data_IF_620381840293
#
_entry.id   IF_620381840293
#
_cell.length_a   1.000
_cell.length_b   1.000
_cell.length_c   1.000
_cell.angle_alpha   90.00
_cell.angle_beta   90.00
_cell.angle_gamma   90.00
#
_symmetry.space_group_name_H-M   'P 1'
#
loop_
_entity.id
_entity.type
_entity.pdbx_description
1 polymer ?
#
# COMPACT_ATOMS: atom_id res chain seq x y z
N UNK A 1 10.06 -26.30 6.19
CA UNK A 1 10.29 -25.10 5.68
C UNK A 1 9.75 -24.41 6.51
N UNK A 2 10.76 -23.86 7.29
CA UNK A 2 10.65 -22.63 8.79
C UNK A 2 10.05 -21.25 7.74
N UNK A 3 8.78 -21.11 8.00
CA UNK A 3 7.68 -20.14 7.68
C UNK A 3 8.73 -19.13 9.15
N UNK A 4 9.49 -18.18 8.12
CA UNK A 4 9.35 -16.64 9.05
C UNK A 4 8.28 -15.71 9.42
N UNK A 5 7.84 -15.98 10.54
CA UNK A 5 6.36 -15.22 10.63
C UNK A 5 6.60 -13.64 10.82
N UNK A 6 8.03 -13.11 10.66
CA UNK A 6 8.52 -11.69 10.84
C UNK A 6 8.17 -11.22 9.18
N UNK A 7 7.92 -11.66 8.28
CA UNK A 7 7.45 -11.52 6.94
C UNK A 7 6.84 -12.33 5.82
N UNK A 8 5.78 -12.35 7.02
CA UNK A 8 4.34 -13.12 5.91
C UNK A 8 3.09 -12.22 5.60
N UNK A 9 2.80 -12.46 4.36
CA UNK A 9 1.19 -11.77 4.02
C UNK A 9 0.64 -12.95 3.17
N UNK A 10 -0.47 -12.75 2.71
CA UNK A 10 -1.61 -13.21 2.16
C UNK A 10 -1.28 -12.02 0.61
N UNK A 11 -1.70 -13.04 -0.11
CA UNK A 11 -2.14 -12.42 -1.87
C UNK A 11 -3.23 -11.76 -1.61
N UNK A 12 -4.15 -12.00 -1.05
CA UNK A 12 -5.12 -11.06 -0.90
C UNK A 12 -5.43 -9.96 -0.15
N UNK A 13 -4.03 -9.91 0.84
CA UNK A 13 -3.66 -8.50 1.48
C UNK A 13 -2.74 -7.68 0.84
N UNK A 14 -2.23 -7.99 0.17
CA UNK A 14 -1.44 -7.33 -1.31
C UNK A 14 -2.62 -6.47 -2.16
N UNK A 15 -3.33 -7.56 -2.67
CA UNK A 15 -5.01 -7.23 -3.17
C UNK A 15 -5.58 -6.18 -2.66
N UNK A 16 -5.70 -6.28 -1.55
CA UNK A 16 -6.67 -5.06 -0.62
C UNK A 16 -5.83 -3.47 -0.43
N UNK A 17 -4.65 -3.69 -0.92
CA UNK A 17 -3.69 -2.57 -0.35
C UNK A 17 -3.44 -2.06 -1.93
N UNK A 18 -3.73 -2.83 -2.64
CA UNK A 18 -3.55 -2.04 -3.82
C UNK A 18 -5.21 -1.43 -4.37
N UNK A 19 -6.16 -1.92 -4.16
CA UNK A 19 -7.54 -1.42 -4.19
C UNK A 19 -7.35 -0.06 -3.52
N UNK A 20 -6.98 -0.30 -2.32
CA UNK A 20 -7.19 0.83 -1.11
C UNK A 20 -6.13 2.33 -1.60
N UNK A 21 -4.93 1.84 -2.29
CA UNK A 21 -3.67 3.25 -3.11
C UNK A 21 -4.31 3.73 -4.22
N UNK A 22 -5.17 2.83 -5.05
CA UNK A 22 -6.05 3.09 -6.51
C UNK A 22 -7.36 4.22 -5.98
N UNK A 23 -8.27 3.91 -4.66
CA UNK A 23 -8.97 4.33 -4.13
C UNK A 23 -8.77 5.77 -3.76
N UNK A 24 -7.58 5.86 -3.18
CA UNK A 24 -7.11 7.09 -2.80
C UNK A 24 -7.03 7.67 -3.91
N UNK A 25 -5.51 7.46 -4.95
CA UNK A 25 -5.32 8.17 -5.93
C UNK A 25 -6.26 8.76 -6.70
N UNK A 26 -8.38 8.22 -6.66
CA UNK A 26 -8.77 8.37 -7.41
C UNK A 26 -9.72 9.34 -6.56
N UNK A 27 -9.04 9.66 -5.45
CA UNK A 27 -9.98 10.96 -4.61
C UNK A 27 -11.36 9.76 -4.28
N UNK A 28 -11.85 8.73 -4.18
CA UNK A 28 -13.30 8.16 -4.38
C UNK A 28 -12.88 7.93 -2.29
N UNK A 29 -13.86 8.26 -2.02
CA UNK A 29 -14.60 7.92 -0.24
C UNK A 29 -14.84 6.68 -0.21
N UNK A 30 -14.70 5.80 1.29
CA UNK A 30 -14.61 4.32 1.15
C UNK A 30 -16.10 4.25 1.02
N UNK A 31 -17.21 4.92 1.56
CA UNK A 31 -18.31 4.72 1.07
C UNK A 31 -19.00 4.39 0.20
N UNK A 32 -18.42 4.90 -0.64
CA UNK A 32 -18.70 4.86 -2.11
C UNK A 32 -18.51 3.38 -2.48
N UNK A 33 -17.43 3.25 -2.42
CA UNK A 33 -17.54 1.26 -2.69
C UNK A 33 -18.09 0.37 -1.97
N UNK A 34 -18.63 0.63 -0.52
CA UNK A 34 -19.33 0.17 0.37
C UNK A 34 -20.58 -0.15 -0.50
N UNK A 35 -21.14 1.17 -0.71
CA UNK A 35 -22.72 1.13 -2.07
C UNK A 35 -22.51 0.27 -3.01
N UNK A 36 -21.41 0.70 -3.96
CA UNK A 36 -21.27 -0.47 -5.21
C UNK A 36 -21.18 -1.91 -4.49
N UNK A 37 -20.65 -2.27 -3.40
CA UNK A 37 -20.65 -3.83 -2.68
C UNK A 37 -22.32 -4.21 -2.25
N UNK A 38 -22.89 -2.73 -1.84
CA UNK A 38 -24.20 -2.99 -1.36
C UNK A 38 -24.18 -3.36 0.25
N UNK A 39 -23.27 -2.65 0.95
CA UNK A 39 -22.79 -2.99 2.43
C UNK A 39 -23.03 -2.02 3.22
N UNK A 40 -23.17 -2.10 4.08
CA UNK A 40 -22.42 -0.50 4.75
C UNK A 40 -21.25 0.17 4.72
N UNK A 41 -20.94 1.37 5.52
CA UNK A 41 -19.64 1.96 5.11
C UNK A 41 -18.34 1.32 5.60
N UNK A 42 -19.03 0.91 7.00
CA UNK A 42 -18.27 -0.21 8.18
C UNK A 42 -17.53 -1.13 7.19
N UNK A 43 -18.27 -1.78 5.82
CA UNK A 43 -17.96 -2.68 5.28
C UNK A 43 -16.34 -2.52 4.40
N UNK A 44 -15.88 -1.63 3.80
CA UNK A 44 -14.84 -1.51 3.25
C UNK A 44 -13.64 -1.01 4.34
N UNK A 45 -14.12 -0.22 4.99
CA UNK A 45 -12.86 0.09 6.17
C UNK A 45 -12.33 -1.08 7.02
N UNK A 46 -13.41 -2.01 7.25
CA UNK A 46 -12.67 -3.44 8.06
C UNK A 46 -12.12 -4.13 6.85
N UNK A 47 -12.18 -3.95 4.99
CA UNK A 47 -11.45 -4.70 4.32
C UNK A 47 -10.11 -4.14 4.54
N UNK A 48 -10.05 -2.61 4.00
CA UNK A 48 -9.11 -1.97 4.14
C UNK A 48 -8.22 -2.54 5.57
N UNK A 49 -8.47 -2.51 6.52
CA UNK A 49 -8.23 -3.04 8.03
C UNK A 49 -7.70 -3.92 8.03
N UNK A 50 -8.14 -4.87 7.08
CA UNK A 50 -7.58 -6.59 7.55
C UNK A 50 -8.77 -7.54 7.94
N UNK A 51 -9.77 -6.46 9.06
CA UNK A 51 -10.48 -7.19 9.51
C UNK A 51 -11.65 -8.26 8.54
N UNK A 52 -11.68 -7.99 7.91
CA UNK A 52 -12.37 -8.94 6.48
C UNK A 52 -11.79 -9.23 5.77
N UNK A 53 -12.15 -10.22 5.15
CA UNK A 53 -11.86 -10.70 4.06
C UNK A 53 -12.03 -10.28 2.56
N UNK A 54 -11.19 -9.89 1.24
CA UNK A 54 -11.83 -9.82 0.19
C UNK A 54 -12.16 -11.26 -0.40
N UNK A 55 -13.17 -11.30 -0.59
CA UNK A 55 -13.95 -12.08 -1.62
C UNK A 55 -13.59 -11.57 -2.66
N UNK A 56 -14.30 -12.51 -3.94
CA UNK A 56 -13.96 -12.71 -5.40
C UNK A 56 -14.76 -11.75 -5.88
N UNK A 57 -16.15 -11.73 -5.18
CA UNK A 57 -17.62 -10.94 -5.69
C UNK A 57 -17.19 -9.59 -5.51
N UNK A 58 -16.36 -9.59 -4.17
CA UNK A 58 -16.54 -7.95 -3.83
C UNK A 58 -15.59 -7.24 -4.40
N UNK A 59 -14.12 -8.20 -4.80
CA UNK A 59 -13.07 -7.94 -5.73
C UNK A 59 -13.74 -7.05 -7.00
N UNK A 60 -14.67 -7.98 -7.60
CA UNK A 60 -15.32 -7.56 -9.04
C UNK A 60 -16.16 -6.52 -8.57
N UNK A 61 -17.11 -5.99 -7.36
CA UNK A 61 -17.78 -5.37 -7.37
C UNK A 61 -16.80 -3.67 -7.38
N UNK A 62 -15.82 -3.95 -6.58
CA UNK A 62 -14.86 -2.76 -6.08
C UNK A 62 -14.08 -2.33 -7.24
N UNK A 63 -13.54 -3.25 -8.32
CA UNK A 63 -13.14 -2.79 -9.54
C UNK A 63 -13.40 -2.61 -10.42
N UNK A 64 -15.29 -2.54 -10.55
CA UNK A 64 -16.30 -1.97 -11.38
C UNK A 64 -16.00 -0.47 -10.92
N UNK A 65 -16.39 0.14 -9.01
CA UNK A 65 -16.09 1.28 -8.84
C UNK A 65 -15.89 1.93 -8.53
N UNK A 66 -13.67 1.46 -9.20
CA UNK A 66 -12.81 2.40 -9.42
C UNK A 66 -12.49 2.17 -10.91
N UNK A 67 -13.66 1.88 -11.59
CA UNK A 67 -13.03 1.95 -13.15
C UNK A 67 -12.38 1.17 -13.36
N UNK A 68 -11.94 -0.08 -13.26
CA UNK A 68 -10.36 -0.69 -13.29
C UNK A 68 -10.85 -2.45 -13.36
N UNK A 69 -10.35 -3.20 -15.04
CA UNK A 69 -10.65 -4.45 -14.61
C UNK A 69 -9.73 -5.43 -13.51
N UNK A 70 -10.79 -6.43 -12.83
CA UNK A 70 -9.93 -7.54 -11.86
C UNK A 70 -8.62 -7.92 -12.18
N UNK A 71 -8.23 -8.35 -13.96
CA UNK A 71 -7.53 -8.75 -13.97
C UNK A 71 -5.75 -7.50 -14.18
N UNK A 72 -5.75 -6.61 -14.28
CA UNK A 72 -4.97 -5.98 -13.99
C UNK A 72 -4.49 -5.61 -12.62
N UNK A 73 -5.58 -5.46 -11.65
CA UNK A 73 -5.21 -5.65 -9.90
C UNK A 73 -4.34 -6.82 -9.76
N UNK A 74 -5.20 -8.10 -10.37
CA UNK A 74 -4.71 -9.50 -10.18
C UNK A 74 -3.02 -9.32 -10.53
N UNK A 75 -2.62 -8.87 -12.10
CA UNK A 75 -1.50 -8.67 -13.04
C UNK A 75 -0.09 -8.34 -11.44
N UNK A 76 -0.80 -6.55 -11.19
CA UNK A 76 -0.47 -5.61 -10.03
C UNK A 76 0.45 -6.98 -8.95
N UNK A 77 -0.93 -7.64 -8.44
CA UNK A 77 -0.53 -8.62 -7.14
C UNK A 77 0.69 -9.25 -7.50
N UNK A 78 -0.06 -9.67 -8.36
CA UNK A 78 1.19 -11.20 -8.60
C UNK A 78 2.89 -10.33 -8.60
N UNK A 79 3.12 -9.18 -9.42
CA UNK A 79 4.36 -8.00 -9.80
C UNK A 79 4.71 -7.79 -7.81
N UNK A 80 3.79 -7.80 -7.41
CA UNK A 80 3.94 -7.25 -5.74
C UNK A 80 4.44 -8.94 -5.18
N UNK A 81 3.96 -9.75 -5.51
CA UNK A 81 4.15 -10.84 -5.12
C UNK A 81 5.50 -11.31 -5.22
N UNK A 82 5.79 -11.25 -6.32
CA UNK A 82 7.59 -11.41 -6.65
C UNK A 82 8.54 -10.52 -6.31
N UNK A 83 8.16 -9.27 -6.22
CA UNK A 83 9.06 -8.16 -5.16
C UNK A 83 9.62 -8.92 -4.19
N UNK A 84 8.28 -9.08 -3.13
CA UNK A 84 8.11 -9.58 -1.67
C UNK A 84 8.54 -10.65 -1.70
N UNK A 85 8.80 -11.03 -2.56
CA UNK A 85 9.55 -12.62 -2.11
C UNK A 85 11.05 -12.74 -2.44
N UNK A 86 11.67 -12.00 -3.09
CA UNK A 86 12.52 -11.85 -3.72
C UNK A 86 13.37 -11.04 -2.75
N UNK A 87 12.40 -10.20 -1.59
CA UNK A 87 13.00 -9.63 -0.44
C UNK A 87 12.54 -10.66 1.15
N UNK A 88 12.55 -12.13 0.79
CA UNK A 88 12.36 -12.60 2.05
C UNK A 88 10.88 -12.66 2.96
N UNK A 89 10.10 -12.22 2.06
CA UNK A 89 8.52 -12.29 2.37
C UNK A 89 7.90 -13.53 2.12
N UNK A 90 7.41 -14.93 2.24
CA UNK A 90 6.20 -15.40 2.49
C UNK A 90 5.19 -14.53 2.22
N UNK A 91 4.49 -15.11 0.72
CA UNK A 91 3.44 -15.28 0.24
C UNK A 91 2.42 -16.19 -0.15
N UNK A 92 1.58 -16.07 0.82
CA UNK A 92 0.88 -17.78 0.76
C UNK A 92 -1.16 -17.06 0.66
N UNK A 93 -1.25 -17.92 -0.03
CA UNK A 93 -2.82 -18.01 -0.46
C UNK A 93 -4.16 -18.05 0.65
N UNK A 94 -3.80 -19.35 1.50
CA UNK A 94 -4.51 -19.29 2.54
C UNK A 94 -4.39 -18.25 3.97
N UNK A 95 -4.84 -18.61 4.35
CA UNK A 95 -5.30 -17.72 5.66
C UNK A 95 -4.25 -17.45 6.67
N UNK A 96 -3.92 -16.67 7.21
CA UNK A 96 -2.83 -16.96 8.28
C UNK A 96 -3.04 -16.22 9.32
N UNK A 97 -4.47 -15.64 9.43
CA UNK A 97 -5.22 -14.86 10.62
C UNK A 97 -4.18 -13.57 10.95
N UNK A 98 -3.74 -13.73 12.46
CA UNK A 98 -3.14 -12.44 12.61
C UNK A 98 -1.57 -12.25 12.25
N UNK A 99 -1.03 -13.28 11.74
CA UNK A 99 0.18 -13.42 11.29
C UNK A 99 0.58 -12.67 10.13
N UNK A 100 -0.34 -11.76 9.49
CA UNK A 100 -0.28 -10.96 8.49
C UNK A 100 0.39 -9.67 8.73
N UNK A 101 1.61 -9.36 8.58
CA UNK A 101 2.14 -8.36 8.94
C UNK A 101 2.09 -7.30 7.94
N UNK A 102 1.91 -7.52 6.53
CA UNK A 102 1.56 -6.13 5.78
C UNK A 102 0.63 -5.62 6.07
N UNK A 103 -0.53 -5.90 6.61
CA UNK A 103 -2.35 -6.06 7.24
C UNK A 103 -1.38 -5.30 8.22
N UNK A 104 -1.18 -5.89 9.19
CA UNK A 104 -0.73 -4.80 10.68
C UNK A 104 0.41 -3.88 10.17
N UNK A 105 0.83 -3.65 9.25
CA UNK A 105 2.00 -2.34 9.10
C UNK A 105 1.27 -1.22 8.07
N UNK A 106 0.59 -2.21 6.67
CA UNK A 106 0.13 -0.83 6.43
C UNK A 106 -1.02 0.21 7.00
N UNK A 107 -2.07 -0.23 7.74
CA UNK A 107 -2.56 1.10 8.41
C UNK A 107 -1.84 1.82 9.32
N UNK A 108 -1.35 1.36 9.78
CA UNK A 108 0.09 2.31 10.59
C UNK A 108 0.70 3.28 9.89
N UNK A 109 0.97 2.70 8.49
CA UNK A 109 1.95 3.88 7.87
C UNK A 109 0.40 4.83 7.09
N UNK A 110 -0.82 4.39 6.81
CA UNK A 110 -1.92 5.42 6.55
C UNK A 110 -2.24 6.19 7.81
N UNK A 111 -1.64 5.70 8.80
CA UNK A 111 -2.07 7.10 10.02
C UNK A 111 -0.54 7.73 10.14
N UNK A 112 0.65 7.59 9.52
CA UNK A 112 1.89 7.82 9.88
C UNK A 112 1.77 9.58 9.86
N UNK A 113 2.61 10.42 10.21
CA UNK A 113 2.98 11.78 10.01
C UNK A 113 3.38 11.92 9.05
N UNK A 114 4.70 11.29 8.45
CA UNK A 114 4.60 10.99 6.77
C UNK A 114 4.41 10.38 5.54
N UNK A 115 2.73 10.14 5.85
CA UNK A 115 2.00 10.07 5.40
C UNK A 115 1.39 11.24 5.05
N UNK A 116 0.31 12.01 6.16
CA UNK A 116 0.05 13.03 6.10
C UNK A 116 0.51 13.94 5.19
N UNK A 117 2.23 14.28 5.54
CA UNK A 117 2.85 15.05 5.11
C UNK A 117 2.62 14.61 3.32
N UNK A 118 2.54 13.63 2.85
CA UNK A 118 2.82 13.14 1.55
C UNK A 118 1.75 13.58 1.23
N UNK A 119 0.12 12.64 1.36
CA UNK A 119 -0.94 12.87 1.49
C UNK A 119 -1.57 14.47 0.94
N UNK A 120 -0.84 15.72 2.08
CA UNK A 120 -0.88 16.94 1.43
C UNK A 120 -0.10 17.59 0.66
N UNK A 121 0.98 17.16 0.00
CA UNK A 121 1.56 17.01 -1.01
C UNK A 121 0.95 17.23 -2.13
N UNK A 122 1.09 18.21 -3.51
CA UNK A 122 0.53 17.80 -4.77
C UNK A 122 1.29 16.85 -5.81
N UNK A 123 2.25 16.43 -5.12
CA UNK A 123 3.15 15.70 -6.08
C UNK A 123 2.83 13.78 -6.17
N UNK A 124 1.84 13.63 -7.23
CA UNK A 124 1.52 12.36 -7.35
C UNK A 124 2.31 11.35 -7.65
N UNK A 125 2.81 10.69 -6.83
CA UNK A 125 3.83 9.75 -7.29
C UNK A 125 3.51 8.67 -8.46
N UNK A 126 4.60 7.67 -8.89
CA UNK A 126 3.52 6.69 -10.17
C UNK A 126 2.50 6.15 -9.21
N UNK A 127 1.83 5.71 -10.00
CA UNK A 127 0.63 4.71 -10.24
C UNK A 127 0.95 3.38 -9.27
N UNK A 128 0.21 2.86 -8.31
CA UNK A 128 0.60 1.78 -7.97
C UNK A 128 0.20 0.63 -9.12
N UNK A 129 -0.69 0.64 -9.88
CA UNK A 129 -0.25 -0.23 -11.22
C UNK A 129 0.95 -0.31 -11.91
N UNK A 130 1.88 1.06 -11.96
CA UNK A 130 3.11 0.85 -12.44
C UNK A 130 4.09 0.49 -12.19
N UNK A 131 3.75 0.21 -10.33
CA UNK A 131 4.68 -0.35 -9.89
C UNK A 131 4.29 -2.02 -8.92
N UNK A 132 5.29 -2.73 -8.53
CA UNK A 132 7.11 -2.40 -8.59
C UNK A 132 6.97 -2.57 -10.04
N UNK A 133 8.53 -2.66 -10.58
CA UNK A 133 9.19 -3.20 -12.30
C UNK A 133 9.98 -3.75 -12.14
N UNK A 134 10.66 -4.93 -12.73
CA UNK A 134 11.54 -5.65 -12.85
C UNK A 134 12.36 -4.48 -13.95
N UNK A 135 13.39 -4.33 -13.18
CA UNK A 135 14.60 -3.95 -14.15
C UNK A 135 16.20 -4.44 -14.18
N UNK A 136 16.19 -5.10 -14.95
CA UNK A 136 17.57 -5.54 -15.37
C UNK A 136 18.46 -4.91 -15.85
N UNK A 137 18.01 -3.75 -17.19
CA UNK A 137 19.18 -2.80 -17.68
C UNK A 137 19.98 -1.64 -16.83
N UNK A 138 19.39 -2.35 -15.45
CA UNK A 138 20.57 -1.31 -14.50
C UNK A 138 21.64 -2.04 -13.82
N UNK A 139 22.08 -1.36 -12.71
CA UNK A 139 23.60 -1.62 -12.23
C UNK A 139 23.53 -3.18 -11.45
N UNK A 140 22.00 -3.32 -10.61
CA UNK A 140 21.82 -3.78 -9.69
C UNK A 140 20.23 -4.47 -10.17
N UNK A 141 20.48 -5.59 -11.34
CA UNK A 141 18.92 -5.78 -11.41
C UNK A 141 18.23 -6.45 -10.15
N UNK A 142 16.73 -5.94 -10.27
CA UNK A 142 15.76 -5.94 -9.10
C UNK A 142 14.41 -5.64 -9.36
N UNK A 143 13.57 -5.76 -8.51
CA UNK A 143 12.09 -5.26 -8.25
C UNK A 143 12.21 -3.45 -7.88
N UNK A 144 11.98 -2.66 -8.64
CA UNK A 144 12.16 -1.16 -7.74
C UNK A 144 11.04 -0.52 -8.41
N UNK A 145 10.49 0.18 -7.03
CA UNK A 145 9.32 1.08 -7.23
C UNK A 145 8.12 0.86 -6.06
N UNK A 146 8.56 0.01 -5.22
CA UNK A 146 7.39 -0.63 -4.42
C UNK A 146 6.40 0.91 -3.87
N UNK A 147 5.45 0.82 -3.72
CA UNK A 147 4.66 2.04 -2.74
C UNK A 147 4.76 2.23 -1.38
N UNK A 148 4.96 3.03 -0.84
CA UNK A 148 5.43 3.56 0.08
C UNK A 148 4.58 2.56 1.05
N UNK A 149 3.78 2.40 1.57
CA UNK A 149 2.44 1.03 2.62
C UNK A 149 3.21 -0.21 2.00
N UNK A 150 3.81 -0.81 1.01
CA UNK A 150 4.67 -1.77 1.06
C UNK A 150 6.17 -1.82 1.88
N UNK A 151 6.63 -0.89 1.13
CA UNK A 151 8.09 -0.21 1.50
C UNK A 151 8.16 0.28 2.93
N UNK A 152 6.83 0.72 3.95
CA UNK A 152 6.86 0.32 5.09
C UNK A 152 7.01 -0.40 6.03
N UNK A 153 6.09 -1.59 5.24
CA UNK A 153 6.59 -2.97 5.94
C UNK A 153 7.89 -3.74 6.02
N UNK A 154 8.27 -3.68 4.48
CA UNK A 154 9.57 -4.59 4.51
C UNK A 154 10.80 -3.17 4.87
N UNK A 155 10.88 -2.03 5.57
CA UNK A 155 11.89 -1.43 5.97
C UNK A 155 11.96 -1.08 7.04
N UNK A 156 12.48 -1.23 8.04
CA UNK A 156 12.25 -0.66 9.47
C UNK A 156 13.23 0.82 9.26
N UNK A 157 13.78 1.30 8.75
CA UNK A 157 14.24 2.64 8.60
C UNK A 157 13.41 3.35 7.86
N UNK A 158 12.77 3.34 6.82
CA UNK A 158 11.46 3.56 6.06
C UNK A 158 10.63 4.28 7.07
N UNK A 159 10.13 3.15 8.03
CA UNK A 159 9.30 2.81 8.71
C UNK A 159 9.53 4.08 10.04
N UNK A 160 10.92 4.24 10.76
CA UNK A 160 11.33 4.92 11.32
C UNK A 160 10.90 6.19 11.07
N UNK A 161 11.09 6.15 9.92
CA UNK A 161 11.49 7.70 9.03
C UNK A 161 10.34 8.32 8.65
N UNK A 162 8.75 7.63 8.75
CA UNK A 162 7.74 7.61 8.34
C UNK A 162 6.96 8.13 9.93
N UNK A 163 7.66 7.64 10.65
CA UNK A 163 6.66 7.50 12.27
C UNK A 163 7.31 9.14 12.78
N UNK A 164 8.76 9.32 12.61
CA UNK A 164 9.07 11.00 13.24
C UNK A 164 8.46 12.27 12.97
N UNK A 165 7.42 12.14 13.71
CA UNK A 165 6.74 13.65 13.84
C UNK A 165 7.72 14.84 13.76
N UNK A 166 8.99 15.11 13.90
CA UNK A 166 9.66 16.30 13.85
C UNK A 166 10.26 16.51 12.36
N UNK A 167 10.45 15.66 11.89
CA UNK A 167 10.94 15.40 10.50
C UNK A 167 9.71 15.45 9.19
N UNK A 168 8.24 15.52 9.90
CA UNK A 168 7.36 15.89 9.15
C UNK A 168 6.92 17.59 9.55
N UNK A 169 6.88 17.92 10.33
CA UNK A 169 6.89 19.25 10.50
C UNK A 169 6.92 19.93 9.75
N UNK A 170 5.59 20.81 9.24
CA UNK A 170 6.21 22.14 8.18
C UNK A 170 7.07 23.14 8.97
N UNK A 171 7.72 23.47 8.00
CA UNK A 171 9.08 24.53 8.16
C UNK A 171 7.94 25.69 8.90
N UNK A 172 8.20 25.87 10.52
CA UNK A 172 7.84 27.19 10.58
C UNK A 172 8.71 28.49 10.59
N UNK A 173 9.45 29.05 9.87
CA UNK A 173 10.46 30.40 10.36
C UNK A 173 10.56 31.40 9.14
N UNK A 174 10.80 32.04 9.16
CA UNK A 174 11.01 32.72 7.81
C UNK A 174 11.63 32.61 6.83
N UNK A 175 10.56 32.48 5.63
CA UNK A 175 11.66 31.98 4.18
C UNK A 175 12.70 32.92 4.37
N UNK A 176 14.34 32.13 4.40
CA UNK A 176 15.55 32.43 4.26
C UNK A 176 15.57 33.24 2.97
N UNK A 177 15.86 34.31 2.44
CA UNK A 177 15.77 35.27 1.12
C UNK A 177 16.79 34.52 0.37
N UNK A 178 15.74 33.75 -0.99
CA UNK A 178 17.60 33.39 -2.06
C UNK A 178 18.42 34.19 -2.47
N UNK A 179 19.39 34.05 -2.12
CA UNK A 179 20.76 34.93 -1.79
C UNK A 179 20.98 35.46 -0.30
N UNK A 180 22.12 34.77 -0.08
CA UNK A 180 23.64 35.44 0.48
C UNK A 180 24.18 33.61 0.35
N UNK A 181 25.18 33.40 -0.73
CA UNK A 181 26.27 32.01 -0.64
C UNK A 181 26.98 32.73 1.03
#
# INVERSE_FOLDING_TARGET
MTIDETKMTTFQSICTIILRELRVARGIHQALLADHCGKPPSFWEKIESGKTKLDFETLLRVCRGLDIVPSVVMQTAERYTWALRDRGWSVVFTDIGNADVLMEQAPKYWTSPGYRFWSSSSSVGPSILDTPRWMDNVPVPGWYGLTAAFVFADSESFRKSQLDEERHRPFVGPMRPFGNL
#
